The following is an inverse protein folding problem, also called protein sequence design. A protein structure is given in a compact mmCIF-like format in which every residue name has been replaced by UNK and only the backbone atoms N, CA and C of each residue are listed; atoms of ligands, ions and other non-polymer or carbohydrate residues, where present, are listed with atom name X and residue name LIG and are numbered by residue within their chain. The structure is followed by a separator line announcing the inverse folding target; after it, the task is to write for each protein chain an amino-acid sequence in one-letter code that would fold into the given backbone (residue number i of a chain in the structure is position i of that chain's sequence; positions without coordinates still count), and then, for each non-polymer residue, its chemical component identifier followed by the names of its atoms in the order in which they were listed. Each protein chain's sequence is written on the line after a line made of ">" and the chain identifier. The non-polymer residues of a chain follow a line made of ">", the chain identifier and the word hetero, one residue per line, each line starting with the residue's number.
data_IF_810543292781
#
_entry.id   IF_810543292781
#
_cell.length_a   1.000
_cell.length_b   1.000
_cell.length_c   1.000
_cell.angle_alpha   90.00
_cell.angle_beta   90.00
_cell.angle_gamma   90.00
#
_symmetry.space_group_name_H-M   'P 1'
#
loop_
_entity.id
_entity.type
_entity.pdbx_description
1 polymer ?
#
# COMPACT_ATOMS: atom_id res chain seq x y z
N UNK A 1 23.93 -14.99 14.81
CA UNK A 1 25.16 -14.68 14.34
C UNK A 1 25.08 -14.42 13.03
N UNK A 2 24.83 -13.18 12.15
CA UNK A 2 24.65 -13.13 10.70
C UNK A 2 26.21 -12.31 10.18
N UNK A 3 26.64 -14.07 9.46
CA UNK A 3 27.63 -13.73 8.39
C UNK A 3 27.30 -13.11 7.84
N UNK A 4 27.68 -11.46 7.14
CA UNK A 4 27.50 -11.34 6.15
C UNK A 4 28.91 -10.67 5.89
N UNK A 5 29.16 -11.19 4.78
CA UNK A 5 30.56 -11.29 4.63
C UNK A 5 31.14 -10.48 3.75
N UNK A 6 32.55 -9.53 3.73
CA UNK A 6 32.66 -8.21 3.77
C UNK A 6 32.74 -7.43 2.56
N UNK A 7 32.45 -8.37 1.63
CA UNK A 7 32.15 -7.81 0.12
C UNK A 7 30.74 -7.15 -0.39
N UNK A 8 29.60 -7.78 0.40
CA UNK A 8 28.58 -6.98 0.56
C UNK A 8 28.18 -5.44 1.19
N UNK A 9 28.81 -4.88 1.74
CA UNK A 9 29.36 -3.05 2.21
C UNK A 9 29.64 -2.91 1.21
N UNK A 10 30.95 -2.97 1.01
CA UNK A 10 30.95 -2.29 -0.47
C UNK A 10 30.26 -1.47 -1.63
N UNK A 11 29.14 -3.22 -1.81
CA UNK A 11 27.89 -3.44 -3.05
C UNK A 11 27.12 -1.77 -2.38
N UNK A 12 26.90 -2.18 -1.36
CA UNK A 12 25.55 -1.12 -0.47
C UNK A 12 26.48 0.42 -0.14
N UNK A 13 27.67 0.24 -0.04
CA UNK A 13 28.20 1.96 0.00
C UNK A 13 28.48 2.25 -1.53
N UNK A 14 28.47 1.66 -2.42
CA UNK A 14 28.75 2.61 -3.98
C UNK A 14 27.05 2.55 -4.48
N UNK A 15 26.16 1.64 -4.25
CA UNK A 15 24.49 2.15 -4.66
C UNK A 15 24.14 3.32 -4.05
N UNK A 16 24.40 4.78 -4.13
CA UNK A 16 23.56 5.76 -4.01
C UNK A 16 22.42 5.31 -4.72
N UNK A 17 21.61 5.36 -4.07
CA UNK A 17 19.93 5.07 -4.74
C UNK A 17 19.78 6.32 -5.71
N UNK A 18 20.30 6.66 -6.45
CA UNK A 18 19.72 7.87 -7.38
C UNK A 18 19.07 7.18 -8.31
N UNK A 19 17.73 7.54 -8.08
CA UNK A 19 17.06 7.44 -9.93
C UNK A 19 17.56 8.51 -10.75
N UNK A 20 18.26 7.72 -11.84
CA UNK A 20 18.65 8.60 -12.96
C UNK A 20 18.14 9.80 -13.60
N UNK A 21 17.02 10.31 -13.00
CA UNK A 21 16.03 11.67 -13.01
C UNK A 21 16.68 12.69 -11.90
N UNK A 22 17.40 11.98 -10.95
CA UNK A 22 18.03 12.81 -9.38
C UNK A 22 19.29 13.27 -9.74
N UNK A 23 20.13 12.98 -11.21
CA UNK A 23 21.58 13.14 -11.38
C UNK A 23 21.18 14.72 -12.09
N UNK A 24 20.58 15.09 -12.15
CA UNK A 24 20.35 16.65 -13.10
C UNK A 24 20.84 17.86 -11.03
N UNK A 25 22.19 18.72 -11.77
CA UNK A 25 22.57 19.72 -10.67
C UNK A 25 21.43 20.70 -10.81
N UNK A 26 20.27 20.85 -10.75
CA UNK A 26 19.07 22.04 -10.79
C UNK A 26 18.82 22.13 -9.32
N UNK A 27 18.89 23.30 -8.56
CA UNK A 27 18.52 23.88 -7.30
C UNK A 27 17.27 22.64 -6.86
N UNK A 28 17.33 21.46 -5.75
CA UNK A 28 16.58 20.80 -6.01
C UNK A 28 15.62 20.90 -5.05
N UNK A 29 14.36 21.05 -6.21
CA UNK A 29 12.96 21.80 -5.93
C UNK A 29 12.50 19.79 -5.49
N UNK A 30 12.30 19.97 -3.79
CA UNK A 30 11.74 19.20 -3.69
C UNK A 30 10.16 19.35 -3.71
N UNK A 31 9.83 18.85 -4.97
CA UNK A 31 8.37 18.07 -5.97
C UNK A 31 7.80 17.38 -4.24
N UNK A 32 6.81 17.62 -4.06
CA UNK A 32 6.19 16.75 -3.16
C UNK A 32 5.24 15.82 -4.02
N UNK A 33 5.71 14.26 -3.72
CA UNK A 33 5.81 13.50 -4.77
C UNK A 33 3.94 13.05 -5.10
N UNK A 34 3.22 13.86 -4.22
CA UNK A 34 1.84 14.36 -4.40
C UNK A 34 1.79 15.69 -4.08
N UNK A 35 0.88 16.88 -5.72
CA UNK A 35 0.79 17.62 -5.65
C UNK A 35 -0.04 18.12 -4.02
N UNK A 36 0.51 19.64 -3.51
CA UNK A 36 -0.21 20.11 -2.24
C UNK A 36 -1.69 20.29 -2.49
N UNK A 37 -2.34 20.34 -3.28
CA UNK A 37 -3.64 19.91 -3.56
C UNK A 37 -4.09 18.70 -3.37
N UNK A 38 -3.57 17.76 -3.16
CA UNK A 38 -4.28 16.37 -3.14
C UNK A 38 -5.11 16.00 -2.19
N UNK A 39 -6.41 15.99 -2.14
CA UNK A 39 -7.15 15.59 -0.94
C UNK A 39 -6.93 14.20 -0.55
N UNK A 40 -6.67 13.73 0.67
CA UNK A 40 -6.51 12.48 0.95
C UNK A 40 -7.41 11.98 1.59
N UNK A 41 -7.53 10.27 1.40
CA UNK A 41 -8.51 9.83 1.98
C UNK A 41 -8.06 9.16 3.03
N UNK A 42 -8.89 8.84 4.70
CA UNK A 42 -8.02 8.09 5.35
C UNK A 42 -8.06 6.52 4.96
N UNK A 43 -6.31 6.21 5.23
CA UNK A 43 -6.49 4.86 4.65
C UNK A 43 -7.39 3.75 5.58
N UNK A 44 -7.70 2.32 5.36
CA UNK A 44 -8.21 1.99 6.23
C UNK A 44 -7.76 0.38 6.07
N UNK A 45 -6.49 -0.31 7.05
CA UNK A 45 -5.72 -1.18 7.25
C UNK A 45 -6.59 -2.61 7.18
N UNK A 46 -7.14 -3.63 6.78
CA UNK A 46 -7.65 -4.75 7.41
C UNK A 46 -9.53 -4.55 6.84
N UNK A 47 -9.61 -3.90 5.85
CA UNK A 47 -11.11 -3.79 5.78
C UNK A 47 -11.57 -5.32 5.50
N UNK A 48 -10.76 -5.75 4.71
CA UNK A 48 -11.41 -7.27 4.30
C UNK A 48 -11.35 -8.40 4.92
N UNK A 49 -10.66 -8.28 5.85
CA UNK A 49 -10.57 -9.07 7.31
C UNK A 49 -11.90 -8.68 8.11
N UNK A 50 -12.15 -7.57 8.09
CA UNK A 50 -14.02 -6.65 8.88
C UNK A 50 -14.70 -7.92 8.30
N UNK A 51 -14.89 -7.40 6.71
CA UNK A 51 -15.63 -8.05 5.83
C UNK A 51 -16.12 -9.13 6.10
N UNK A 52 -14.75 -10.49 6.26
CA UNK A 52 -14.98 -11.37 6.27
C UNK A 52 -15.27 -12.20 8.20
N UNK A 53 -15.41 -11.51 8.91
CA UNK A 53 -15.31 -11.60 10.19
C UNK A 53 -16.98 -11.15 10.27
N UNK A 54 -17.84 -10.46 9.40
CA UNK A 54 -19.34 -9.67 9.72
C UNK A 54 -19.93 -10.97 8.54
N UNK A 55 -19.28 -11.66 7.78
CA UNK A 55 -19.91 -12.61 7.19
C UNK A 55 -19.94 -14.00 8.33
N UNK A 56 -19.63 -13.99 9.27
CA UNK A 56 -20.10 -15.06 10.53
C UNK A 56 -21.58 -14.88 11.05
N UNK A 57 -21.87 -13.57 11.38
CA UNK A 57 -23.21 -12.96 11.88
C UNK A 57 -24.03 -13.73 10.25
N UNK A 58 -23.43 -12.89 9.66
CA UNK A 58 -24.96 -12.52 8.22
C UNK A 58 -23.81 -13.21 7.38
N UNK A 59 -24.85 -14.09 6.32
CA UNK A 59 -23.51 -15.47 5.72
C UNK A 59 -23.99 -14.42 4.50
N UNK A 60 -23.31 -14.99 3.57
CA UNK A 60 -23.62 -14.44 1.52
C UNK A 60 -24.52 -14.90 1.14
N UNK A 61 -25.01 -14.16 0.39
CA UNK A 61 -26.50 -14.65 -0.38
C UNK A 61 -26.22 -15.95 -0.97
N UNK A 62 -27.31 -16.69 -1.14
CA UNK A 62 -27.14 -17.83 -2.37
C UNK A 62 -26.94 -17.86 -3.43
N UNK A 63 -25.49 -18.28 -4.74
CA UNK A 63 -25.06 -17.97 -5.43
C UNK A 63 -23.83 -16.90 -5.52
N UNK A 64 -23.43 -15.96 -4.41
CA UNK A 64 -21.99 -15.51 -4.55
C UNK A 64 -21.00 -16.52 -5.01
N UNK A 65 -20.23 -16.02 -6.17
CA UNK A 65 -19.41 -16.53 -6.87
C UNK A 65 -17.86 -16.86 -5.43
N UNK A 66 -16.96 -17.95 -5.73
CA UNK A 66 -16.05 -18.33 -4.56
C UNK A 66 -15.54 -17.63 -4.60
N UNK A 67 -14.70 -16.35 -5.71
CA UNK A 67 -13.81 -15.63 -6.37
C UNK A 67 -14.31 -14.72 -5.38
N UNK A 68 -14.99 -14.36 -5.13
CA UNK A 68 -15.65 -12.64 -4.90
C UNK A 68 -16.21 -12.72 -3.17
N UNK A 69 -15.45 -11.44 -2.64
CA UNK A 69 -16.20 -11.48 -1.05
C UNK A 69 -17.50 -10.08 -1.28
N UNK A 70 -18.50 -10.72 -0.99
CA UNK A 70 -19.68 -10.08 -0.47
C UNK A 70 -19.20 -9.08 0.27
N UNK A 71 -19.95 -7.71 0.01
CA UNK A 71 -20.00 -6.27 1.23
C UNK A 71 -20.93 -6.34 1.69
N UNK A 72 -20.70 -6.60 2.55
CA UNK A 72 -22.50 -6.21 3.27
C UNK A 72 -22.56 -4.74 3.49
N UNK A 73 -24.20 -4.29 3.51
CA UNK A 73 -24.54 -3.04 3.40
C UNK A 73 -23.71 -1.59 4.65
N UNK A 74 -23.38 -2.26 5.74
CA UNK A 74 -22.42 -1.82 6.84
C UNK A 74 -21.23 -0.67 5.77
N UNK A 75 -20.51 -1.77 5.21
CA UNK A 75 -19.67 -1.41 4.47
C UNK A 75 -19.25 -1.11 2.96
N UNK A 76 -20.30 -0.58 2.77
CA UNK A 76 -20.74 -0.27 0.88
C UNK A 76 -19.86 0.63 1.10
N UNK A 77 -20.34 2.01 2.09
CA UNK A 77 -19.85 3.06 1.73
C UNK A 77 -18.34 3.22 1.95
N UNK A 78 -17.49 2.50 2.77
CA UNK A 78 -16.40 2.23 3.01
C UNK A 78 -15.48 1.99 2.21
N UNK A 79 -16.04 0.99 1.10
CA UNK A 79 -15.95 0.24 0.17
C UNK A 79 -15.05 1.10 -1.56
N UNK A 80 -16.44 2.20 -1.64
CA UNK A 80 -16.79 2.86 -2.45
C UNK A 80 -15.82 3.98 -2.46
N UNK A 81 -14.96 4.60 -1.09
CA UNK A 81 -14.33 5.78 -1.33
C UNK A 81 -13.02 5.60 -2.04
#
# INVERSE_FOLDING_TARGET
>A
MVLTDHRNLEYLRGTKWLNPLQASSEPMQRDLILPATTILAPVRWNLMEEIRQAHADEPPPAGCPTTKVFVLLQFHCQVMQ
#
